data_IF_792211249180
#
_entry.id   IF_792211249180
#
_cell.length_a   1.000
_cell.length_b   1.000
_cell.length_c   1.000
_cell.angle_alpha   90.00
_cell.angle_beta   90.00
_cell.angle_gamma   90.00
#
_symmetry.space_group_name_H-M   'P 1'
#
loop_
_entity.id
_entity.type
_entity.pdbx_description
1 polymer ?
#
# COMPACT_ATOMS: atom_id res chain seq x y z
N UNK A 1 -16.98 -4.58 -3.69
CA UNK A 1 -15.32 -4.66 -3.82
C UNK A 1 -14.86 -4.43 -2.63
N UNK A 2 -13.24 -4.54 -2.80
CA UNK A 2 -12.85 -4.84 -1.82
C UNK A 2 -11.34 -3.74 -1.69
N UNK A 3 -11.27 -3.37 -0.38
CA UNK A 3 -10.20 -2.31 0.18
C UNK A 3 -9.06 -3.13 0.85
N UNK A 4 -7.69 -3.08 0.69
CA UNK A 4 -6.99 -3.27 0.77
C UNK A 4 -5.60 -2.08 1.47
N UNK A 5 -5.66 -2.52 3.07
CA UNK A 5 -5.24 -1.46 3.54
C UNK A 5 -3.53 -2.08 4.26
N UNK A 6 -2.35 -0.72 3.85
CA UNK A 6 -1.10 -1.16 4.16
C UNK A 6 -0.69 0.06 4.85
N UNK A 7 0.34 0.06 5.72
CA UNK A 7 0.49 0.81 6.77
C UNK A 7 2.41 0.97 6.99
N UNK A 8 3.23 1.45 6.39
CA UNK A 8 4.41 1.87 6.43
C UNK A 8 4.97 3.38 7.10
N UNK A 9 6.04 3.37 8.06
CA UNK A 9 7.06 4.24 8.36
C UNK A 9 8.62 4.17 7.57
N UNK A 10 8.81 5.58 7.62
CA UNK A 10 10.81 5.45 7.08
C UNK A 10 11.16 6.46 8.44
N UNK A 11 12.54 6.84 8.27
CA UNK A 11 13.11 7.41 8.95
C UNK A 11 12.82 9.01 7.58
N UNK A 12 12.76 10.22 8.56
CA UNK A 12 12.25 11.37 7.62
C UNK A 12 13.24 11.85 6.67
N UNK A 13 14.57 11.35 6.86
CA UNK A 13 15.32 11.80 5.81
C UNK A 13 15.62 10.85 4.28
N UNK A 14 14.27 9.63 4.18
CA UNK A 14 14.41 8.99 3.55
C UNK A 14 12.68 9.14 2.87
N UNK A 15 12.03 10.22 3.52
CA UNK A 15 10.62 10.67 3.41
C UNK A 15 10.29 10.64 1.57
N UNK A 16 11.35 11.68 1.13
CA UNK A 16 10.78 11.93 -0.20
C UNK A 16 11.40 10.84 -1.30
N UNK A 17 12.42 10.18 -1.04
CA UNK A 17 12.80 9.02 -1.64
C UNK A 17 11.88 7.86 -1.76
N UNK A 18 11.63 6.94 -0.81
CA UNK A 18 10.61 6.76 -0.04
C UNK A 18 9.18 6.67 -0.68
N UNK A 19 8.84 7.98 -0.63
CA UNK A 19 7.22 8.28 -1.58
C UNK A 19 7.41 8.12 -3.20
N UNK A 20 8.25 8.33 -3.74
CA UNK A 20 8.71 8.37 -5.10
C UNK A 20 8.58 6.48 -5.05
N UNK A 21 9.42 5.74 -4.71
CA UNK A 21 9.59 4.50 -4.62
C UNK A 21 7.96 3.86 -4.73
N UNK A 22 6.95 4.42 -3.55
CA UNK A 22 5.81 4.00 -2.95
C UNK A 22 5.22 4.13 -4.28
N UNK A 23 5.25 5.47 -4.77
CA UNK A 23 4.00 5.53 -5.88
C UNK A 23 4.79 4.55 -7.10
N UNK A 24 6.12 4.38 -7.32
CA UNK A 24 6.40 3.72 -8.72
C UNK A 24 6.38 2.09 -8.54
N UNK A 25 6.00 1.89 -6.89
CA UNK A 25 6.12 0.30 -7.15
C UNK A 25 4.52 -0.22 -5.82
N UNK A 26 4.16 0.29 -5.11
CA UNK A 26 2.77 0.20 -4.36
C UNK A 26 1.66 0.80 -5.07
N UNK A 27 1.84 1.89 -5.42
CA UNK A 27 0.45 2.61 -6.41
C UNK A 27 0.85 2.36 -7.75
N UNK A 28 1.29 2.19 -8.78
CA UNK A 28 1.56 2.31 -10.18
C UNK A 28 1.55 0.64 -10.34
N UNK A 29 2.47 -0.30 -9.64
CA UNK A 29 2.21 -1.22 -9.77
C UNK A 29 1.21 -2.33 -9.54
N UNK A 30 0.45 -1.68 -8.50
CA UNK A 30 -1.25 -1.33 -8.12
C UNK A 30 -2.35 -1.34 -9.18
N UNK A 31 -2.09 -0.42 -9.66
CA UNK A 31 -2.82 0.10 -10.70
C UNK A 31 -3.11 -0.42 -12.30
N UNK A 32 -2.29 -0.85 -12.80
CA UNK A 32 -1.29 -1.96 -13.82
C UNK A 32 -2.26 -3.43 -13.66
N UNK A 33 -2.80 -3.73 -12.69
CA UNK A 33 -3.48 -4.95 -12.67
C UNK A 33 -4.90 -4.79 -12.67
N UNK A 34 -5.28 -5.34 -13.95
CA UNK A 34 -6.20 -5.66 -14.37
C UNK A 34 -7.48 -6.14 -12.70
N UNK A 35 -8.99 -4.96 -12.57
CA UNK A 35 -9.98 -5.23 -11.73
C UNK A 35 -9.03 -4.07 -10.25
N UNK A 36 -8.07 -3.68 -10.33
CA UNK A 36 -7.57 -2.53 -9.59
C UNK A 36 -8.91 -1.26 -9.94
N UNK A 37 -9.32 -0.51 -8.86
CA UNK A 37 -10.36 0.50 -8.66
C UNK A 37 -9.32 1.70 -8.41
N UNK A 38 -8.39 1.59 -7.70
CA UNK A 38 -7.95 3.26 -7.50
C UNK A 38 -6.74 2.49 -5.99
N UNK A 39 -5.75 3.48 -5.89
CA UNK A 39 -4.97 3.21 -5.00
C UNK A 39 -4.43 4.88 -4.65
N UNK A 40 -4.77 4.82 -3.27
CA UNK A 40 -4.38 6.54 -2.72
C UNK A 40 -3.53 6.42 -1.22
N UNK A 41 -2.62 7.35 -1.52
CA UNK A 41 -1.51 7.12 -0.03
C UNK A 41 -1.64 8.46 0.59
N UNK A 42 -1.78 8.52 2.06
CA UNK A 42 -2.13 9.37 3.19
C UNK A 42 -0.78 9.22 3.56
N UNK A 43 -0.15 10.72 3.74
CA UNK A 43 1.38 10.95 4.64
C UNK A 43 0.52 11.67 5.62
N UNK A 44 1.57 11.16 6.79
CA UNK A 44 1.66 11.39 7.94
C UNK A 44 2.99 11.30 8.94
N UNK A 45 3.53 12.79 9.31
CA UNK A 45 4.97 12.89 9.70
C UNK A 45 4.31 12.50 11.70
N UNK A 46 5.68 11.99 12.10
CA UNK A 46 5.33 12.06 13.50
C UNK A 46 6.55 11.72 13.84
N UNK A 47 7.31 12.70 14.98
CA UNK A 47 8.52 12.87 15.29
C UNK A 47 9.37 12.74 14.15
N UNK A 48 10.35 11.62 13.95
CA UNK A 48 11.36 11.70 13.03
C UNK A 48 10.84 10.34 11.99
N UNK A 49 9.59 10.57 11.78
CA UNK A 49 9.04 9.32 11.13
C UNK A 49 8.66 10.07 10.00
N UNK A 50 7.90 9.67 9.01
CA UNK A 50 7.29 9.50 7.83
C UNK A 50 5.80 8.58 7.99
N UNK A 51 5.26 8.62 8.28
CA UNK A 51 3.78 7.13 7.98
C UNK A 51 3.34 7.16 6.71
N UNK A 52 3.25 6.21 6.16
CA UNK A 52 2.35 5.89 4.90
C UNK A 52 1.38 5.25 4.97
N UNK A 53 0.15 5.78 4.95
CA UNK A 53 -1.19 4.57 4.96
C UNK A 53 -1.71 3.96 3.37
N UNK A 54 -1.26 3.32 2.87
CA UNK A 54 -1.86 2.89 1.47
C UNK A 54 -3.22 2.16 1.42
N UNK A 55 -4.14 3.10 0.56
CA UNK A 55 -5.04 1.59 0.66
C UNK A 55 -5.11 2.08 -0.95
N UNK A 56 -5.76 0.62 -1.23
CA UNK A 56 -5.86 0.35 -2.69
C UNK A 56 -7.46 -0.58 -2.78
N UNK A 57 -8.27 -0.41 -4.05
CA UNK A 57 -9.71 -0.55 -3.94
C UNK A 57 -9.57 -1.80 -5.38
N UNK A 58 -10.00 -2.86 -4.95
CA UNK A 58 -10.26 -4.02 -5.89
C UNK A 58 -11.53 -4.65 -6.40
N UNK A 59 -11.94 -4.84 -7.17
CA UNK A 59 -12.98 -5.01 -7.87
C UNK A 59 -13.16 -6.64 -7.37
N UNK A 60 -12.51 -7.73 -7.08
CA UNK A 60 -12.78 -8.79 -6.19
C UNK A 60 -11.30 -9.30 -5.59
N UNK A 61 -11.67 -10.35 -4.83
CA UNK A 61 -10.57 -10.98 -4.40
C UNK A 61 -9.36 -12.13 -5.23
N UNK A 62 -9.99 -11.93 -6.94
CA UNK A 62 -9.02 -12.32 -7.78
C UNK A 62 -8.09 -10.91 -8.10
N UNK A 63 -8.76 -9.89 -8.39
CA UNK A 63 -7.87 -9.11 -9.13
C UNK A 63 -6.73 -9.32 -7.49
N UNK A 64 -6.96 -8.80 -6.45
CA UNK A 64 -6.27 -8.37 -5.15
C UNK A 64 -4.87 -9.83 -5.32
N UNK A 65 -5.29 -10.98 -5.39
CA UNK A 65 -4.28 -12.45 -5.41
C UNK A 65 -3.49 -12.16 -6.97
N UNK A 66 -3.91 -11.49 -8.03
CA UNK A 66 -3.26 -11.34 -9.17
C UNK A 66 -1.63 -10.34 -8.83
N UNK A 67 -2.37 -9.31 -7.60
CA UNK A 67 -1.61 -8.96 -7.43
C UNK A 67 -0.30 -9.19 -6.32
N UNK A 68 -0.83 -9.70 -5.32
CA UNK A 68 -0.49 -9.85 -3.95
C UNK A 68 0.28 -11.04 -3.69
N UNK A 69 -0.03 -12.27 -4.43
CA UNK A 69 -0.16 -13.95 -4.61
C UNK A 69 -1.39 -14.24 -4.30
N UNK A 70 -1.04 -15.83 -3.72
CA UNK A 70 -1.76 -16.48 -2.90
C UNK A 70 -1.40 -16.29 -1.27
N UNK A 71 -0.72 -15.56 -1.03
CA UNK A 71 -1.20 -15.20 0.31
C UNK A 71 -0.76 -13.52 0.42
N UNK A 72 -1.92 -13.19 0.00
CA UNK A 72 -2.36 -12.30 -0.15
C UNK A 72 -2.84 -11.30 1.25
N UNK A 73 -2.54 -12.36 2.33
CA UNK A 73 -2.63 -11.50 3.43
C UNK A 73 -1.18 -11.08 3.85
N UNK A 74 -0.53 -11.61 3.62
CA UNK A 74 1.53 -10.70 3.61
C UNK A 74 1.49 -9.50 2.62
N UNK A 75 2.15 -8.38 3.34
CA UNK A 75 2.48 -7.04 2.80
C UNK A 75 3.94 -7.98 1.59
N UNK A 76 3.53 -6.90 0.16
CA UNK A 76 4.10 -7.22 -1.04
C UNK A 76 5.52 -6.46 -0.62
N UNK A 77 6.33 -6.99 -0.86
CA UNK A 77 7.99 -6.24 -0.34
C UNK A 77 8.58 -6.53 -1.73
N UNK A 78 9.29 -5.31 -2.07
CA UNK A 78 10.23 -4.83 -2.72
C UNK A 78 11.81 -4.70 -2.86
N UNK A 79 12.74 -5.65 -3.44
CA UNK A 79 14.39 -5.53 -2.92
C UNK A 79 14.68 -4.68 -2.60
N UNK A 80 14.16 -3.34 -3.31
CA UNK A 80 14.78 -1.66 -3.07
C UNK A 80 13.85 -1.29 -1.47
N UNK A 81 13.20 -1.24 -0.88
CA UNK A 81 12.80 -1.38 0.32
C UNK A 81 13.31 -0.66 1.68
N UNK A 82 14.51 -2.17 1.78
CA UNK A 82 15.22 -1.60 3.04
C UNK A 82 16.03 -0.73 2.78
N UNK A 83 16.42 -0.43 1.60
CA UNK A 83 17.24 0.99 1.49
C UNK A 83 16.75 2.33 2.36
N UNK A 84 15.67 2.28 2.33
CA UNK A 84 14.85 3.10 3.33
C UNK A 84 14.81 3.17 4.61
N UNK A 85 14.74 2.00 5.32
CA UNK A 85 14.65 1.18 6.63
C UNK A 85 13.29 1.45 7.35
N UNK A 86 12.57 0.99 5.85
CA UNK A 86 10.97 0.55 6.04
C UNK A 86 11.03 -0.34 7.38
N UNK A 87 10.07 0.41 8.18
CA UNK A 87 9.38 -0.55 9.11
C UNK A 87 8.08 -0.58 8.41
N UNK A 88 7.59 -1.83 8.00
CA UNK A 88 6.23 -2.72 7.33
C UNK A 88 5.42 -3.36 8.29
N UNK A 89 4.40 -3.06 8.27
CA UNK A 89 2.83 -4.09 8.96
C UNK A 89 3.10 -5.54 7.96
N UNK A 90 3.56 -6.79 8.68
CA UNK A 90 3.67 -8.08 7.91
C UNK A 90 2.69 -8.56 7.28
N UNK A 91 1.24 -7.95 7.85
CA UNK A 91 0.27 -8.29 7.42
C UNK A 91 -0.85 -7.13 6.67
N UNK A 92 -1.56 -7.07 5.80
CA UNK A 92 -2.14 -6.67 5.25
C UNK A 92 -3.72 -6.70 5.41
N UNK A 93 -4.64 -5.62 6.27
CA UNK A 93 -6.00 -5.93 5.87
C UNK A 93 -6.27 -5.87 4.54
N UNK A 94 -8.10 -6.19 4.96
CA UNK A 94 -8.62 -6.22 3.72
C UNK A 94 -9.95 -6.39 3.67
N UNK A 95 -11.05 -5.48 3.65
CA UNK A 95 -12.31 -5.42 3.91
C UNK A 95 -13.50 -5.39 2.75
N UNK A 96 -14.26 -6.52 2.60
CA UNK A 96 -15.68 -6.17 2.15
C UNK A 96 -16.27 -5.04 2.00
N UNK A 97 -15.98 -4.00 0.56
CA UNK A 97 -17.12 -2.84 0.80
C UNK A 97 -18.19 -2.39 0.07
N UNK A 98 -19.16 -2.26 0.13
CA UNK A 98 -20.39 -1.59 -0.80
C UNK A 98 -20.35 -0.48 -1.59
N UNK A 99 -20.15 0.35 -0.85
CA UNK A 99 -20.49 2.13 -0.87
C UNK A 99 -18.81 3.11 -0.17
N UNK A 100 -18.65 3.81 -0.87
CA UNK A 100 -17.13 4.46 0.07
C UNK A 100 -18.17 6.04 0.47
N UNK A 101 -18.09 6.65 1.99
CA UNK A 101 -18.70 7.80 1.83
C UNK A 101 -17.63 8.74 2.40
N UNK A 102 -17.93 10.14 1.78
CA UNK A 102 -16.95 11.13 2.62
C UNK A 102 -17.99 10.98 4.08
N UNK A 103 -16.99 11.42 4.74
CA UNK A 103 -17.64 11.68 6.25
C UNK A 103 -17.48 13.41 6.59
#
# INVERSE_FOLDING_TARGET
MIVRTWHGCVPLEYAEDFAVHLDLTGVRHSQEIVGNKGAFVRRVTQGNWEHFFLATYWEDIKAVKAFAGNDYHIAVTYPDDDKFCLLSDPYVFQHKVEVIHPL
#
